data_IF_167776657152
#
_entry.id   IF_167776657152
#
_cell.length_a   1.000
_cell.length_b   1.000
_cell.length_c   1.000
_cell.angle_alpha   90.00
_cell.angle_beta   90.00
_cell.angle_gamma   90.00
#
_symmetry.space_group_name_H-M   'P 1'
#
loop_
_entity.id
_entity.type
_entity.pdbx_description
1 polymer ?
#
# COMPACT_ATOMS: atom_id res chain seq x y z
N UNK A 1 18.82 4.66 -1.49
CA UNK A 1 17.62 3.61 -1.05
C UNK A 1 16.44 4.44 -0.72
N UNK A 2 15.46 3.63 -0.82
CA UNK A 2 14.53 4.44 0.00
C UNK A 2 14.48 4.30 1.59
N UNK A 3 14.14 5.35 2.17
CA UNK A 3 14.41 5.28 3.55
C UNK A 3 12.63 5.82 4.16
N UNK A 4 12.44 5.29 5.49
CA UNK A 4 11.23 4.91 5.73
C UNK A 4 10.65 5.07 7.48
N UNK A 5 9.69 6.45 7.48
CA UNK A 5 9.48 5.90 8.96
C UNK A 5 7.79 5.62 8.97
N UNK A 6 7.61 4.57 9.69
CA UNK A 6 6.61 4.33 9.98
C UNK A 6 6.01 4.33 11.76
N UNK A 7 4.71 4.37 11.57
CA UNK A 7 3.97 4.17 13.01
C UNK A 7 4.32 2.80 14.00
N UNK A 8 5.37 2.29 13.88
CA UNK A 8 5.85 1.30 14.80
C UNK A 8 6.99 1.64 14.99
N UNK A 9 7.65 2.59 14.63
CA UNK A 9 8.76 3.28 15.24
C UNK A 9 8.39 4.25 15.81
N UNK A 10 8.68 4.91 17.37
CA UNK A 10 8.40 5.61 18.01
C UNK A 10 8.47 7.86 17.38
N UNK A 11 9.93 7.69 16.87
CA UNK A 11 9.83 9.13 16.41
C UNK A 11 8.86 9.13 15.40
N UNK A 12 8.31 8.79 14.47
CA UNK A 12 6.77 8.76 13.50
C UNK A 12 6.20 9.56 14.35
N UNK A 13 5.86 9.42 15.66
CA UNK A 13 5.07 10.27 16.57
C UNK A 13 5.19 11.40 16.89
N UNK A 14 6.80 11.84 17.47
CA UNK A 14 6.91 12.86 17.40
C UNK A 14 7.49 14.04 16.16
N UNK A 15 7.22 13.22 15.12
CA UNK A 15 7.21 14.15 13.62
C UNK A 15 5.95 14.23 13.75
N UNK A 16 4.44 13.40 14.05
CA UNK A 16 3.74 14.00 13.28
C UNK A 16 3.00 14.94 14.52
N UNK A 17 3.46 15.38 16.06
CA UNK A 17 2.70 15.97 16.88
C UNK A 17 3.70 17.48 15.84
N UNK A 18 4.82 17.73 15.86
CA UNK A 18 4.99 18.82 15.04
C UNK A 18 4.31 19.53 14.00
N UNK A 19 3.38 18.63 13.78
CA UNK A 19 2.48 19.45 12.32
C UNK A 19 0.71 19.17 12.59
N UNK A 20 0.01 20.04 12.92
CA UNK A 20 -1.74 19.84 12.76
C UNK A 20 -1.71 18.94 12.17
N UNK A 21 -1.62 19.84 10.60
CA UNK A 21 -2.20 18.82 9.49
C UNK A 21 -1.78 17.10 9.55
N UNK A 22 -0.53 16.92 9.91
CA UNK A 22 -0.15 15.40 9.71
C UNK A 22 -0.81 14.65 10.84
N UNK A 23 -0.81 15.23 12.07
CA UNK A 23 -1.59 14.73 13.06
C UNK A 23 -3.30 14.51 12.79
N UNK A 24 -3.85 15.41 12.27
CA UNK A 24 -5.27 15.11 11.56
C UNK A 24 -5.24 14.52 10.68
N UNK A 25 -4.16 14.04 9.84
CA UNK A 25 -4.30 13.06 8.43
C UNK A 25 -4.03 11.89 9.03
N UNK A 26 -3.36 11.67 10.26
CA UNK A 26 -3.13 10.32 11.04
C UNK A 26 -4.73 9.80 11.75
N UNK A 27 -5.27 10.84 12.27
CA UNK A 27 -6.20 10.83 13.70
C UNK A 27 -7.56 10.01 12.49
N UNK A 28 -7.46 11.09 11.34
CA UNK A 28 -8.59 10.45 10.20
C UNK A 28 -8.39 9.28 9.72
N UNK A 29 -7.24 9.24 8.98
CA UNK A 29 -7.12 7.45 8.57
C UNK A 29 -7.02 6.09 9.82
N UNK A 30 -6.21 7.01 10.78
CA UNK A 30 -6.73 5.96 11.92
C UNK A 30 -8.08 5.78 12.77
N UNK A 31 -8.98 6.50 12.36
CA UNK A 31 -10.92 6.07 12.84
C UNK A 31 -11.07 5.03 12.20
N UNK A 32 -11.94 4.22 13.23
CA UNK A 32 -12.88 3.13 12.66
C UNK A 32 -13.69 2.97 11.76
N UNK A 33 -13.98 4.72 12.16
CA UNK A 33 -15.04 5.49 10.58
C UNK A 33 -14.93 5.54 9.82
N UNK A 34 -13.15 6.07 9.47
CA UNK A 34 -12.85 5.84 7.52
C UNK A 34 -12.14 4.96 7.40
N UNK A 35 -11.59 3.61 8.26
CA UNK A 35 -11.17 2.52 7.79
C UNK A 35 -12.37 1.45 7.64
N UNK A 36 -13.36 1.85 7.95
CA UNK A 36 -15.10 1.28 7.21
C UNK A 36 -15.47 1.64 5.69
N UNK A 37 -15.37 3.53 5.89
CA UNK A 37 -15.58 3.76 4.36
C UNK A 37 -14.98 2.95 3.44
N UNK A 38 -13.98 2.96 3.89
CA UNK A 38 -12.90 2.63 2.78
C UNK A 38 -12.48 0.73 2.38
N UNK A 39 -12.96 0.06 3.56
CA UNK A 39 -13.29 -0.89 2.68
C UNK A 39 -14.35 -1.46 2.55
N UNK A 40 -16.20 -0.69 2.73
CA UNK A 40 -17.10 -0.70 2.00
C UNK A 40 -16.79 -0.06 0.22
N UNK A 41 -15.97 0.72 0.52
CA UNK A 41 -15.31 1.13 -0.91
C UNK A 41 -14.95 0.19 -1.93
N UNK A 42 -14.06 -0.96 -1.26
CA UNK A 42 -13.57 -1.72 -1.88
C UNK A 42 -14.07 -3.13 -1.98
N UNK A 43 -15.08 -3.35 -1.04
CA UNK A 43 -15.71 -4.23 -0.86
C UNK A 43 -16.27 -5.02 -1.90
N UNK A 44 -16.84 -4.47 -3.13
CA UNK A 44 -17.63 -5.58 -4.33
C UNK A 44 -16.18 -5.87 -4.81
N UNK A 45 -14.74 -5.45 -5.13
CA UNK A 45 -13.61 -5.86 -5.51
C UNK A 45 -13.26 -7.21 -4.59
N UNK A 46 -13.13 -6.65 -3.84
CA UNK A 46 -12.73 -7.98 -2.57
C UNK A 46 -13.00 -9.14 -2.21
N UNK A 47 -14.43 -9.04 -2.72
CA UNK A 47 -15.50 -9.82 -2.76
C UNK A 47 -14.94 -11.15 -4.04
N UNK A 48 -14.30 -10.30 -5.01
CA UNK A 48 -13.88 -11.27 -6.35
C UNK A 48 -12.62 -11.69 -6.15
N UNK A 49 -12.15 -11.59 -5.08
CA UNK A 49 -10.40 -12.48 -4.55
C UNK A 49 -11.07 -13.46 -4.06
N UNK A 50 -10.65 -14.57 -4.38
CA UNK A 50 -11.25 -16.04 -3.31
C UNK A 50 -10.81 -16.14 -1.82
N UNK A 51 -9.45 -15.57 -1.78
CA UNK A 51 -9.26 -15.84 -0.45
C UNK A 51 -9.69 -14.35 0.47
N UNK A 52 -10.80 -13.10 0.02
CA UNK A 52 -11.10 -12.46 0.72
C UNK A 52 -13.07 -12.64 0.52
N UNK A 53 -13.35 -13.01 -0.42
CA UNK A 53 -15.18 -13.10 -0.89
C UNK A 53 -15.63 -13.10 0.64
N UNK A 54 -15.03 -14.08 1.88
CA UNK A 54 -16.04 -14.01 2.69
C UNK A 54 -16.35 -12.96 4.07
N UNK A 55 -15.05 -11.99 3.61
CA UNK A 55 -15.29 -11.08 4.58
C UNK A 55 -16.44 -10.10 4.60
N UNK A 56 -16.94 -9.60 5.66
CA UNK A 56 -18.01 -9.32 5.49
C UNK A 56 -18.12 -8.01 5.70
N UNK A 57 -17.40 -7.52 7.51
CA UNK A 57 -17.09 -6.59 8.29
C UNK A 57 -15.34 -6.53 8.66
N UNK A 58 -15.09 -5.42 9.59
CA UNK A 58 -13.79 -5.24 9.54
C UNK A 58 -14.18 -4.46 11.12
N UNK A 59 -13.30 -5.14 12.17
CA UNK A 59 -12.43 -3.52 13.24
C UNK A 59 -11.33 -3.69 13.29
N UNK A 60 -11.17 -2.05 13.68
CA UNK A 60 -9.66 -1.53 13.60
C UNK A 60 -9.94 -1.98 14.90
N UNK A 61 -7.89 -2.21 15.02
CA UNK A 61 -7.17 -2.40 15.46
C UNK A 61 -6.01 -1.31 15.87
N UNK A 62 -6.04 0.04 16.87
CA UNK A 62 -5.34 0.68 16.83
C UNK A 62 -3.72 0.23 17.44
N UNK A 63 -3.43 -0.73 18.25
CA UNK A 63 -2.53 -1.06 18.62
C UNK A 63 -1.58 -2.12 18.06
N UNK A 64 -0.32 -2.21 17.46
CA UNK A 64 0.30 -2.94 16.58
C UNK A 64 0.41 -4.24 17.82
N UNK A 65 0.43 -3.56 18.84
CA UNK A 65 1.21 -5.04 19.85
C UNK A 65 0.15 -5.61 20.51
N UNK A 66 -0.81 -5.17 20.55
CA UNK A 66 -1.94 -6.19 20.51
C UNK A 66 -2.77 -7.81 20.42
N UNK A 67 -1.47 -8.69 20.87
CA UNK A 67 -2.21 -10.03 20.08
C UNK A 67 -3.13 -10.06 20.78
N UNK A 68 -4.74 -9.81 19.91
CA UNK A 68 -5.85 -10.30 20.70
C UNK A 68 -5.87 -12.36 21.17
N UNK A 69 -5.57 -11.98 21.85
CA UNK A 69 -5.14 -14.40 21.96
C UNK A 69 -6.60 -14.76 22.44
N UNK A 70 -7.67 -14.28 23.02
CA UNK A 70 -8.78 -14.72 23.55
C UNK A 70 -9.07 -15.55 22.40
N UNK A 71 -9.22 -16.62 22.05
CA UNK A 71 -10.09 -17.93 21.66
C UNK A 71 -11.42 -17.59 21.59
N UNK A 72 -12.13 -16.72 22.57
CA UNK A 72 -13.11 -16.51 22.27
C UNK A 72 -14.25 -16.00 21.47
N UNK A 73 -12.75 -14.34 21.63
CA UNK A 73 -12.74 -13.64 20.43
C UNK A 73 -11.94 -13.67 19.17
N UNK A 74 -11.87 -14.32 18.97
CA UNK A 74 -11.28 -14.99 17.54
C UNK A 74 -12.46 -15.87 16.92
N UNK A 75 -12.96 -16.73 17.71
CA UNK A 75 -14.64 -17.62 17.41
C UNK A 75 -15.49 -16.55 17.29
N UNK A 76 -16.20 -15.59 18.02
CA UNK A 76 -16.93 -14.47 17.45
C UNK A 76 -16.52 -13.66 16.04
N UNK A 77 -15.36 -13.53 15.90
CA UNK A 77 -15.03 -13.19 14.96
C UNK A 77 -15.22 -13.53 13.26
N UNK A 78 -14.49 -15.08 13.65
CA UNK A 78 -15.04 -15.82 12.29
C UNK A 78 -16.56 -15.81 12.60
N UNK A 79 -17.14 -16.27 13.26
CA UNK A 79 -18.73 -16.42 13.10
C UNK A 79 -19.36 -15.21 12.40
N UNK A 80 -19.12 -13.95 12.61
CA UNK A 80 -19.26 -12.91 11.99
C UNK A 80 -19.22 -12.06 11.18
N UNK A 81 -18.16 -13.10 10.27
CA UNK A 81 -17.23 -12.81 9.17
C UNK A 81 -16.30 -11.37 9.07
N UNK A 82 -16.11 -10.84 10.40
CA UNK A 82 -15.50 -9.53 10.52
C UNK A 82 -13.99 -10.22 10.68
N UNK A 83 -12.84 -9.64 10.14
CA UNK A 83 -11.99 -9.28 10.31
C UNK A 83 -11.35 -8.02 11.43
N UNK A 84 -10.37 -8.34 11.91
CA UNK A 84 -9.15 -7.01 12.47
C UNK A 84 -8.57 -6.89 11.49
N UNK A 85 -8.58 -5.39 11.98
CA UNK A 85 -7.61 -4.42 10.46
C UNK A 85 -7.00 -4.11 11.37
N UNK A 86 -5.38 -3.82 11.27
CA UNK A 86 -4.73 -2.64 11.52
C UNK A 86 -4.15 -1.66 10.25
N UNK A 87 -3.66 -0.72 10.79
CA UNK A 87 -3.05 0.41 9.83
C UNK A 87 -1.99 1.01 10.00
N UNK A 88 -1.01 0.73 8.65
CA UNK A 88 0.43 1.21 8.77
C UNK A 88 0.39 2.43 8.13
N UNK A 89 1.05 3.37 8.84
CA UNK A 89 1.07 4.73 8.14
C UNK A 89 3.08 5.14 7.73
N UNK A 90 3.85 5.26 6.55
CA UNK A 90 4.78 5.27 6.65
C UNK A 90 4.91 6.28 5.39
N UNK A 91 5.56 7.53 6.24
CA UNK A 91 6.49 8.61 5.36
C UNK A 91 7.78 7.66 4.73
N UNK A 92 7.76 7.67 3.06
CA UNK A 92 8.82 7.29 2.47
C UNK A 92 9.46 8.27 1.62
N UNK A 93 10.58 8.27 1.52
CA UNK A 93 11.59 8.97 0.79
C UNK A 93 12.16 8.16 -0.09
N UNK A 94 12.32 8.28 -1.38
CA UNK A 94 13.34 7.92 -2.10
C UNK A 94 14.14 8.82 -3.42
N UNK A 95 15.37 8.21 -2.87
CA UNK A 95 16.65 9.65 -3.65
C UNK A 95 16.68 8.90 -5.26
N UNK A 96 17.60 9.63 -5.66
CA UNK A 96 18.09 9.79 -7.11
C UNK A 96 18.90 8.02 -7.20
N UNK A 97 18.36 7.72 -8.32
CA UNK A 97 19.19 6.24 -8.49
C UNK A 97 18.49 4.89 -8.36
N UNK A 98 17.30 5.19 -6.80
CA UNK A 98 16.53 4.00 -6.73
C UNK A 98 15.63 3.88 -7.78
N UNK A 99 14.51 2.90 -7.17
CA UNK A 99 13.44 2.00 -8.10
C UNK A 99 13.29 1.27 -6.76
N UNK A 100 11.76 0.79 -7.14
CA UNK A 100 11.12 -0.41 -6.67
C UNK A 100 10.72 -1.24 -7.53
N UNK A 101 11.43 -2.65 -7.25
CA UNK A 101 11.42 -3.51 -8.42
C UNK A 101 9.68 -4.11 -8.40
N UNK A 102 9.54 -4.62 -9.07
CA UNK A 102 8.14 -5.08 -9.22
C UNK A 102 7.70 -6.99 -8.40
N UNK A 103 6.97 -6.02 -7.49
CA UNK A 103 6.53 -6.54 -6.39
C UNK A 103 4.80 -6.92 -6.05
N UNK A 104 4.43 -7.48 -5.73
CA UNK A 104 3.28 -7.45 -4.86
C UNK A 104 3.51 -7.91 -3.65
N UNK A 105 2.27 -7.61 -3.21
CA UNK A 105 2.00 -7.39 -1.50
C UNK A 105 1.21 -8.69 -0.92
N UNK A 106 1.87 -8.61 0.22
CA UNK A 106 2.06 -9.66 1.12
C UNK A 106 0.54 -10.07 1.37
N UNK A 107 0.35 -11.19 1.90
CA UNK A 107 -1.11 -12.19 2.07
C UNK A 107 -2.13 -11.43 2.69
N UNK A 108 -1.34 -10.68 3.81
CA UNK A 108 -2.24 -10.04 5.00
C UNK A 108 -2.47 -8.86 4.64
N UNK A 109 -2.20 -8.11 3.74
CA UNK A 109 -2.22 -6.72 3.48
C UNK A 109 -3.80 -6.53 2.29
N UNK A 110 -4.88 -5.99 2.78
CA UNK A 110 -5.64 -5.48 2.26
C UNK A 110 -5.37 -4.89 1.11
N UNK A 111 -5.18 -3.50 1.10
CA UNK A 111 -4.78 -2.87 -0.04
C UNK A 111 -4.00 -1.73 0.68
N UNK A 112 -3.23 -0.80 -0.59
CA UNK A 112 -1.88 0.35 -0.40
C UNK A 112 -3.00 1.28 -0.90
N UNK A 113 -2.92 2.46 -0.06
CA UNK A 113 -3.30 3.76 -0.76
C UNK A 113 -1.67 4.70 -0.90
N UNK A 114 -1.20 5.89 -1.56
CA UNK A 114 -0.60 5.89 -1.82
C UNK A 114 -0.59 7.91 -1.85
N UNK A 115 -0.23 8.43 -1.31
CA UNK A 115 -0.26 10.16 -1.44
C UNK A 115 1.30 10.70 -1.65
N UNK A 116 1.27 11.13 -2.79
CA UNK A 116 2.02 12.23 -3.53
C UNK A 116 2.87 13.47 -2.80
N UNK A 117 3.89 13.44 -2.74
CA UNK A 117 4.24 15.06 -2.35
C UNK A 117 5.60 15.31 -3.49
N UNK A 118 5.25 15.43 -4.81
CA UNK A 118 5.89 16.39 -5.47
C UNK A 118 6.49 17.94 -5.03
N UNK A 119 7.59 18.10 -4.91
CA UNK A 119 7.66 19.13 -4.96
C UNK A 119 7.92 20.17 -6.24
N UNK A 120 7.60 21.54 -6.35
CA UNK A 120 7.05 22.27 -6.84
C UNK A 120 7.47 22.23 -8.39
N UNK A 121 9.15 21.93 -8.49
CA UNK A 121 9.59 22.01 -10.17
C UNK A 121 9.91 21.16 -10.90
N UNK A 122 9.17 19.41 -10.26
CA UNK A 122 8.90 18.56 -10.77
C UNK A 122 8.50 18.42 -12.54
N UNK A 123 9.50 18.34 -13.03
CA UNK A 123 9.26 18.18 -14.62
C UNK A 123 7.70 16.92 -14.88
N UNK A 124 7.07 17.82 -16.09
CA UNK A 124 6.15 16.71 -16.39
C UNK A 124 6.11 15.13 -16.74
N UNK A 125 7.87 15.24 -17.26
CA UNK A 125 8.57 14.24 -17.79
C UNK A 125 8.42 13.04 -16.52
N UNK A 126 9.09 13.52 -15.42
CA UNK A 126 9.44 12.58 -14.15
C UNK A 126 8.30 12.36 -13.50
N UNK A 127 7.22 13.36 -13.30
CA UNK A 127 5.75 13.41 -13.11
C UNK A 127 5.16 11.70 -13.20
N UNK A 128 5.19 11.56 -14.65
CA UNK A 128 5.04 10.23 -15.21
C UNK A 128 5.90 9.08 -14.63
N UNK A 129 7.32 9.04 -14.30
CA UNK A 129 8.26 8.37 -14.41
C UNK A 129 8.45 8.20 -12.73
N UNK A 130 8.02 8.90 -11.90
CA UNK A 130 8.41 8.16 -10.62
C UNK A 130 6.66 7.91 -10.21
N UNK A 131 5.85 7.95 -10.39
CA UNK A 131 4.75 7.59 -10.59
C UNK A 131 4.40 5.50 -9.93
N UNK A 132 4.02 4.96 -9.71
CA UNK A 132 3.43 3.50 -9.35
C UNK A 132 3.11 2.86 -10.86
N UNK A 133 4.04 2.36 -10.91
CA UNK A 133 3.19 1.61 -12.39
C UNK A 133 2.61 0.51 -11.94
N UNK A 134 1.14 0.17 -12.56
CA UNK A 134 0.51 -1.54 -12.32
C UNK A 134 0.54 -1.97 -13.76
N UNK A 135 0.22 -3.35 -13.24
CA UNK A 135 1.27 -4.31 -14.07
C UNK A 135 -0.13 -5.44 -13.96
N UNK A 136 -0.75 -5.87 -15.11
CA UNK A 136 -1.41 -7.38 -15.94
C UNK A 136 -0.63 -8.18 -16.48
N UNK A 137 -0.78 -9.32 -16.02
CA UNK A 137 -0.26 -10.48 -17.00
C UNK A 137 -1.11 -10.73 -18.01
N UNK A 138 -0.21 -11.28 -18.95
CA UNK A 138 -0.23 -11.40 -20.50
C UNK A 138 -1.23 -12.69 -20.72
N UNK A 139 -0.62 -13.65 -20.11
CA UNK A 139 -1.58 -15.04 -20.01
C UNK A 139 -1.38 -15.84 -18.78
N UNK A 140 -3.10 -15.85 -18.82
CA UNK A 140 -3.68 -17.01 -17.31
C UNK A 140 -3.01 -17.69 -17.51
N UNK A 141 -2.32 -17.92 -16.21
CA UNK A 141 -1.21 -19.41 -15.80
C UNK A 141 -1.06 -18.52 -14.28
N UNK A 142 -1.02 -19.29 -13.09
CA UNK A 142 -0.91 -19.65 -12.20
C UNK A 142 -1.09 -18.55 -11.44
N UNK A 143 -1.83 -18.32 -10.44
CA UNK A 143 -1.88 -17.64 -9.19
C UNK A 143 -0.53 -17.36 -7.90
N UNK A 144 -0.55 -16.43 -8.34
CA UNK A 144 0.75 -16.22 -7.15
C UNK A 144 0.49 -15.16 -5.92
N UNK A 145 -0.31 -15.71 -5.40
CA UNK A 145 -0.76 -15.23 -3.84
C UNK A 145 0.17 -14.55 -3.17
N UNK A 146 1.34 -15.39 -2.79
CA UNK A 146 2.49 -14.74 -1.96
C UNK A 146 3.27 -13.81 -2.85
N UNK A 147 3.81 -12.50 -1.91
CA UNK A 147 4.26 -11.60 -1.93
C UNK A 147 6.01 -11.89 -2.83
N UNK A 148 6.38 -11.37 -3.82
CA UNK A 148 7.64 -11.71 -4.10
C UNK A 148 7.70 -10.46 -4.24
N UNK A 149 9.53 -9.87 -4.21
CA UNK A 149 10.01 -8.70 -4.81
C UNK A 149 11.26 -9.27 -5.39
N UNK A 150 10.88 -9.08 -6.57
CA UNK A 150 11.77 -9.71 -8.20
C UNK A 150 12.69 -9.36 -7.87
N UNK A 151 14.49 -10.18 -7.84
CA UNK A 151 15.89 -10.41 -8.13
C UNK A 151 15.76 -9.77 -9.73
N UNK A 152 16.95 -9.13 -9.82
CA UNK A 152 17.47 -8.77 -11.41
C UNK A 152 17.39 -9.54 -12.09
N UNK A 153 17.50 -10.68 -12.21
CA UNK A 153 17.21 -11.79 -12.91
C UNK A 153 15.41 -12.08 -13.72
N UNK A 154 15.02 -11.88 -12.64
CA UNK A 154 13.38 -12.19 -12.86
C UNK A 154 12.52 -11.04 -13.38
N UNK A 155 13.16 -9.95 -13.31
CA UNK A 155 12.88 -8.53 -13.43
C UNK A 155 12.56 -8.81 -14.89
N UNK A 156 13.50 -9.11 -15.72
CA UNK A 156 13.75 -9.21 -16.79
C UNK A 156 12.51 -10.45 -17.40
N UNK A 157 12.47 -11.37 -17.29
CA UNK A 157 11.31 -12.50 -17.65
C UNK A 157 9.83 -11.70 -16.64
N UNK A 158 9.84 -10.92 -15.78
CA UNK A 158 8.51 -10.19 -15.60
C UNK A 158 8.03 -9.06 -16.63
N UNK A 159 9.01 -8.28 -17.17
CA UNK A 159 8.29 -7.48 -18.38
C UNK A 159 8.42 -8.22 -19.39
N UNK A 160 8.54 -9.35 -19.40
CA UNK A 160 8.37 -10.12 -21.13
C UNK A 160 6.62 -10.78 -20.79
N UNK A 161 6.25 -10.97 -19.47
CA UNK A 161 5.28 -11.77 -19.05
C UNK A 161 4.09 -10.67 -18.85
N UNK A 162 4.38 -9.38 -18.39
CA UNK A 162 3.60 -8.60 -17.41
C UNK A 162 3.54 -7.23 -18.10
N UNK A 163 2.25 -6.70 -18.88
CA UNK A 163 2.42 -5.66 -19.31
C UNK A 163 1.74 -4.38 -18.27
N UNK A 164 2.27 -3.40 -18.33
CA UNK A 164 2.48 -1.99 -17.43
C UNK A 164 0.76 -1.69 -18.60
N UNK A 165 -0.40 -1.66 -17.31
CA UNK A 165 -1.90 -1.13 -18.07
C UNK A 165 -2.26 0.14 -17.19
N UNK A 166 -1.01 0.90 -16.69
CA UNK A 166 -1.97 1.98 -15.72
C UNK A 166 -0.40 2.52 -15.00
N UNK A 167 -0.24 3.76 -15.12
CA UNK A 167 0.63 4.79 -14.05
C UNK A 167 -0.10 5.48 -13.43
N UNK A 168 0.09 5.64 -11.89
CA UNK A 168 -0.38 6.58 -11.04
C UNK A 168 0.87 8.23 -11.28
N UNK A 169 0.36 9.13 -12.10
CA UNK A 169 1.31 10.30 -12.26
C UNK A 169 1.91 10.63 -10.50
N UNK A 170 2.86 11.32 -10.61
CA UNK A 170 3.86 11.67 -9.01
C UNK A 170 3.02 13.23 -9.32
N UNK A 171 1.83 13.19 -8.88
CA UNK A 171 1.16 14.56 -8.99
C UNK A 171 0.81 14.76 -7.37
N UNK A 172 0.89 16.47 -6.59
CA UNK A 172 0.14 16.60 -5.61
C UNK A 172 -1.04 16.57 -5.86
N UNK A 173 -1.61 16.13 -4.51
CA UNK A 173 -3.50 15.85 -4.58
C UNK A 173 -4.22 15.04 -4.85
N UNK A 174 -2.96 13.77 -5.36
CA UNK A 174 -3.46 12.45 -6.17
C UNK A 174 -3.23 11.35 -4.75
N UNK A 175 -4.55 10.42 -4.78
CA UNK A 175 -4.13 9.12 -3.70
C UNK A 175 -4.35 8.28 -5.14
N UNK A 176 -3.50 7.33 -5.13
CA UNK A 176 -3.53 6.10 -6.02
C UNK A 176 -3.40 5.12 -4.85
N UNK A 177 -4.07 3.87 -5.12
CA UNK A 177 -3.97 2.80 -4.32
C UNK A 177 -4.38 1.52 -4.93
N UNK A 178 -4.18 0.32 -4.51
CA UNK A 178 -4.20 -0.91 -4.94
C UNK A 178 -4.93 -1.57 -3.90
N UNK A 179 -5.67 -2.79 -4.36
CA UNK A 179 -6.46 -3.86 -3.53
C UNK A 179 -5.24 -4.87 -3.84
N UNK A 180 -4.82 -5.87 -2.73
CA UNK A 180 -4.01 -7.15 -2.80
C UNK A 180 -4.60 -8.11 -3.51
N UNK A 181 -4.19 -8.23 -4.94
CA UNK A 181 -5.09 -9.67 -5.41
C UNK A 181 -3.81 -10.41 -5.47
N UNK A 182 -3.86 -11.56 -6.12
CA UNK A 182 -2.99 -12.05 -7.15
C UNK A 182 -2.41 -11.47 -8.78
N UNK A 183 -3.11 -10.21 -8.83
CA UNK A 183 -2.52 -9.68 -10.06
C UNK A 183 -2.39 -8.33 -9.45
N UNK A 184 -2.24 -7.89 -8.49
CA UNK A 184 -1.71 -6.66 -7.89
C UNK A 184 0.05 -6.08 -7.98
N UNK A 185 1.02 -6.20 -9.04
CA UNK A 185 1.89 -6.20 -9.30
C UNK A 185 2.41 -5.24 -9.42
N UNK A 186 2.99 -4.16 -8.81
CA UNK A 186 3.11 -2.87 -9.20
C UNK A 186 4.69 -2.85 -8.82
N UNK A 187 5.77 -1.58 -9.43
CA UNK A 187 7.19 -1.11 -9.41
C UNK A 187 6.75 0.52 -9.45
N UNK A 188 8.07 1.15 -9.03
CA UNK A 188 8.45 2.19 -9.13
C UNK A 188 9.74 2.51 -10.10
N UNK A 189 9.43 2.97 -10.95
CA UNK A 189 10.58 3.21 -11.84
C UNK A 189 11.92 3.95 -11.53
N UNK A 190 13.23 2.97 -12.19
CA UNK A 190 14.47 3.92 -11.84
C UNK A 190 14.36 5.25 -11.88
N UNK A 191 14.83 6.23 -10.79
CA UNK A 191 14.87 7.42 -11.15
C UNK A 191 16.44 7.47 -11.45
N UNK A 192 16.61 8.57 -12.68
CA UNK A 192 17.92 8.69 -13.33
C UNK A 192 17.75 10.24 -13.20
N UNK A 193 19.09 10.92 -12.73
CA UNK A 193 19.07 12.31 -12.52
C UNK A 193 18.38 13.12 -12.40
N UNK A 194 17.02 13.02 -11.17
CA UNK A 194 16.74 13.48 -10.38
C UNK A 194 16.94 14.04 -9.37
N UNK A 195 17.03 15.69 -9.45
CA UNK A 195 17.59 16.58 -8.74
C UNK A 195 17.28 16.65 -6.91
N UNK A 196 15.44 15.92 -7.14
CA UNK A 196 14.55 16.25 -6.13
C UNK A 196 14.24 14.26 -5.88
N UNK A 197 14.08 13.78 -4.52
CA UNK A 197 13.55 13.19 -4.00
C UNK A 197 11.90 12.53 -4.14
N UNK A 198 12.01 11.59 -4.30
CA UNK A 198 10.64 11.13 -4.40
C UNK A 198 9.74 10.85 -3.07
N UNK A 199 8.81 11.57 -2.86
CA UNK A 199 8.71 11.97 -1.54
C UNK A 199 7.02 10.65 -1.58
N UNK A 200 6.56 10.57 -0.30
CA UNK A 200 5.07 9.72 -0.19
C UNK A 200 4.75 9.59 1.11
N UNK A 201 3.46 9.45 1.44
CA UNK A 201 2.91 9.63 2.77
C UNK A 201 2.21 8.17 2.17
N UNK A 202 2.28 6.72 2.86
CA UNK A 202 1.86 5.59 2.28
C UNK A 202 0.35 4.99 3.57
N UNK A 203 -0.07 4.55 3.17
CA UNK A 203 -1.56 4.00 4.02
C UNK A 203 -1.84 2.79 4.18
N UNK A 204 -1.32 1.45 4.92
CA UNK A 204 -1.31 0.26 4.50
C UNK A 204 -2.15 -0.76 5.45
N UNK A 205 -3.20 -1.58 5.21
CA UNK A 205 -4.58 -1.62 5.79
C UNK A 205 -4.04 -3.08 5.72
N UNK A 206 -3.82 -3.78 6.39
CA UNK A 206 -3.28 -4.91 7.06
C UNK A 206 -4.40 -5.78 7.83
N UNK A 207 -4.86 -7.58 7.53
CA UNK A 207 -5.84 -8.63 8.49
C UNK A 207 -4.33 -8.41 9.90
N UNK A 208 -4.81 -8.83 10.87
CA UNK A 208 -4.64 -8.66 12.07
C UNK A 208 -5.00 -10.10 13.04
#
# INVERSE_FOLDING_TARGET
GKLCLDNKNPLFFEFIEQSKTWKLLYETFNSETTVKKFFNLFLPDLKKIPQRKNIKNIKLIKQWNLDYKSKIYKRILKFTRTRSVKVLFEFSRMRNNCFIPPHSETKDKICALLIYFPDKNVSEFDKNRLGTNFYKRSKDNLDIWDSEILGEYEMKNFYKNYKKFYSAKFTENKLAGLIKSDNSWHDVSKSDNLEEDRKSFNIFFFLA
#
